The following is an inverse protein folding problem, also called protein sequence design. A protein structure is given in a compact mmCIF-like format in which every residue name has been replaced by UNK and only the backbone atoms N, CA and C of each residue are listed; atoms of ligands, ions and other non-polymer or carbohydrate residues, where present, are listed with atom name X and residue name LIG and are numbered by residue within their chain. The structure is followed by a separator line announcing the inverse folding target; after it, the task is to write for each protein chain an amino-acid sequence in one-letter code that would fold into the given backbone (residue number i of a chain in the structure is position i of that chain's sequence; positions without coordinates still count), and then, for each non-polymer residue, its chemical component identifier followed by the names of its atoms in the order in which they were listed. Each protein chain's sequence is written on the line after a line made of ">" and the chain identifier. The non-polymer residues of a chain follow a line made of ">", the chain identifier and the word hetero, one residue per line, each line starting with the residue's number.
data_IF_447804264460
#
_entry.id   IF_447804264460
#
_cell.length_a   1.000
_cell.length_b   1.000
_cell.length_c   1.000
_cell.angle_alpha   90.00
_cell.angle_beta   90.00
_cell.angle_gamma   90.00
#
_symmetry.space_group_name_H-M   'P 1'
#
loop_
_entity.id
_entity.type
_entity.pdbx_description
1 polymer ?
#
# COMPACT_ATOMS: atom_id res chain seq x y z
N UNK A 1 -30.33 -15.21 -42.55
CA UNK A 1 -29.64 -15.52 -41.29
C UNK A 1 -28.78 -16.08 -41.08
N UNK A 2 -27.17 -15.20 -40.67
CA UNK A 2 -25.96 -15.69 -41.01
C UNK A 2 -25.50 -15.90 -39.12
N UNK A 3 -25.76 -17.18 -38.96
CA UNK A 3 -25.09 -17.62 -37.50
C UNK A 3 -23.73 -17.20 -37.62
N UNK A 4 -23.52 -16.39 -36.58
CA UNK A 4 -21.68 -16.16 -36.10
C UNK A 4 -21.25 -17.13 -35.97
N UNK A 5 -20.39 -17.55 -36.42
CA UNK A 5 -19.17 -18.78 -35.80
C UNK A 5 -19.04 -18.21 -34.48
N UNK A 6 -18.74 -17.20 -34.17
CA UNK A 6 -18.51 -17.39 -32.85
C UNK A 6 -19.40 -17.20 -31.76
N UNK A 7 -20.66 -17.58 -32.10
CA UNK A 7 -21.99 -18.13 -31.00
C UNK A 7 -21.91 -19.45 -30.90
N UNK A 8 -21.19 -20.09 -31.81
CA UNK A 8 -21.03 -21.51 -31.99
C UNK A 8 -20.04 -21.60 -30.92
N UNK A 9 -19.22 -21.10 -31.19
CA UNK A 9 -17.75 -21.35 -30.06
C UNK A 9 -17.96 -21.14 -28.88
N UNK A 10 -18.52 -19.47 -28.65
CA UNK A 10 -19.12 -19.68 -26.49
C UNK A 10 -20.22 -20.37 -26.09
N UNK A 11 -21.00 -21.16 -26.73
CA UNK A 11 -21.94 -22.29 -26.63
C UNK A 11 -21.23 -23.70 -26.05
N UNK A 12 -19.93 -24.13 -26.90
CA UNK A 12 -19.18 -25.40 -27.25
C UNK A 12 -18.02 -24.63 -25.72
N UNK A 13 -17.92 -23.56 -25.67
CA UNK A 13 -16.60 -22.86 -24.32
C UNK A 13 -17.56 -23.22 -22.94
N UNK A 14 -19.14 -23.02 -22.76
CA UNK A 14 -19.78 -23.24 -22.04
C UNK A 14 -20.10 -24.32 -21.36
N UNK A 15 -20.45 -25.59 -22.61
CA UNK A 15 -20.22 -26.93 -22.28
C UNK A 15 -19.00 -27.68 -21.96
N UNK A 16 -18.19 -27.48 -21.69
CA UNK A 16 -17.06 -28.24 -21.19
C UNK A 16 -16.44 -27.55 -20.36
N UNK A 17 -17.02 -26.60 -19.28
CA UNK A 17 -16.99 -26.75 -17.91
C UNK A 17 -15.86 -25.17 -17.56
N UNK A 18 -14.97 -24.96 -18.30
CA UNK A 18 -13.90 -23.92 -18.34
C UNK A 18 -14.40 -22.82 -18.16
N UNK A 19 -15.40 -22.46 -16.88
CA UNK A 19 -15.12 -21.04 -16.43
C UNK A 19 -14.21 -20.44 -15.82
N UNK A 20 -13.08 -20.04 -16.64
CA UNK A 20 -11.92 -19.53 -16.25
C UNK A 20 -12.42 -18.28 -15.19
N UNK A 21 -12.47 -18.32 -13.96
CA UNK A 21 -13.14 -17.61 -13.15
C UNK A 21 -11.88 -16.37 -13.69
N UNK A 22 -12.55 -15.27 -14.31
CA UNK A 22 -12.07 -14.27 -14.52
C UNK A 22 -12.58 -13.24 -13.49
N UNK A 23 -11.12 -14.10 -12.18
CA UNK A 23 -10.74 -13.08 -11.17
C UNK A 23 -10.28 -12.01 -12.05
N UNK A 24 -10.81 -10.96 -11.72
CA UNK A 24 -10.14 -9.07 -11.85
C UNK A 24 -9.00 -9.38 -10.90
N UNK A 25 -8.40 -10.71 -10.80
CA UNK A 25 -6.64 -9.68 -10.01
C UNK A 25 -6.27 -8.83 -11.08
N UNK A 26 -6.20 -7.82 -10.83
CA UNK A 26 -5.92 -6.27 -10.59
C UNK A 26 -4.47 -6.43 -10.45
N UNK A 27 -3.81 -6.63 -12.24
CA UNK A 27 -2.61 -6.88 -12.25
C UNK A 27 -2.21 -5.13 -12.04
N UNK A 28 -1.99 -4.96 -10.83
CA UNK A 28 -1.52 -3.87 -10.27
C UNK A 28 -0.02 -3.82 -11.04
N UNK A 29 0.33 -2.49 -11.99
CA UNK A 29 1.93 -2.32 -12.63
C UNK A 29 2.75 -2.91 -11.38
N UNK A 30 3.83 -3.53 -11.59
CA UNK A 30 4.99 -3.28 -10.76
C UNK A 30 5.49 -2.10 -10.38
N UNK A 31 5.23 -1.33 -10.76
CA UNK A 31 5.93 0.38 -10.71
C UNK A 31 5.02 0.74 -9.68
N UNK A 32 3.59 0.26 -9.77
CA UNK A 32 3.06 0.74 -8.18
C UNK A 32 2.96 0.00 -6.88
N UNK A 33 3.79 -1.11 -7.10
CA UNK A 33 4.48 -1.71 -5.98
C UNK A 33 5.81 -1.13 -5.39
N UNK A 34 6.28 -0.68 -5.83
CA UNK A 34 7.77 0.62 -5.51
C UNK A 34 7.21 1.77 -4.72
N UNK A 35 6.36 1.99 -5.06
CA UNK A 35 5.83 3.49 -4.29
C UNK A 35 6.09 4.04 -3.00
N UNK A 36 6.52 4.64 -2.27
CA UNK A 36 6.60 4.68 -1.20
C UNK A 36 5.44 5.15 -0.23
N UNK A 37 4.74 4.21 0.50
CA UNK A 37 3.36 4.11 0.90
C UNK A 37 3.23 5.52 1.81
N UNK A 38 1.48 6.27 1.52
CA UNK A 38 1.23 7.34 1.20
C UNK A 38 1.68 8.33 2.70
N UNK A 39 1.44 6.95 4.05
CA UNK A 39 1.52 7.17 5.51
C UNK A 39 2.68 7.58 5.64
N UNK A 40 3.85 7.05 4.63
CA UNK A 40 5.07 7.77 4.99
C UNK A 40 5.97 8.89 4.80
N UNK A 41 4.24 9.34 3.51
CA UNK A 41 4.66 11.09 3.25
C UNK A 41 4.13 11.85 4.01
N UNK A 42 3.23 11.20 5.24
CA UNK A 42 2.92 12.39 5.86
C UNK A 42 4.15 13.10 7.04
N UNK A 43 3.58 14.68 7.28
CA UNK A 43 4.88 15.02 8.25
C UNK A 43 4.63 14.35 9.74
N UNK A 44 5.57 14.45 10.49
CA UNK A 44 5.47 14.37 11.90
C UNK A 44 4.16 15.02 12.59
N UNK A 45 3.17 14.50 13.24
CA UNK A 45 2.17 14.96 14.19
C UNK A 45 1.76 15.21 15.46
N UNK A 46 2.48 15.93 16.13
CA UNK A 46 2.11 15.89 17.71
C UNK A 46 0.70 15.93 18.22
N UNK A 47 0.38 16.31 17.75
CA UNK A 47 -1.09 16.44 18.17
C UNK A 47 -1.69 17.46 19.21
N UNK A 48 -3.11 17.87 19.80
CA UNK A 48 -2.82 18.92 20.54
C UNK A 48 -2.77 18.59 21.97
N UNK A 49 -2.78 17.24 22.53
CA UNK A 49 -2.68 16.71 23.41
C UNK A 49 -0.93 17.36 24.34
N UNK A 50 -0.71 17.18 25.39
CA UNK A 50 1.05 17.45 25.92
C UNK A 50 1.45 16.54 27.08
N UNK A 51 1.19 15.41 26.19
CA UNK A 51 1.81 13.96 26.55
C UNK A 51 3.15 14.24 25.73
N UNK A 52 4.35 13.65 26.30
CA UNK A 52 5.89 13.35 25.88
C UNK A 52 5.65 11.67 25.30
N UNK A 53 5.14 11.20 24.83
CA UNK A 53 5.22 9.82 24.13
C UNK A 53 6.63 9.90 22.55
N UNK A 54 7.42 9.19 23.06
CA UNK A 54 8.73 8.84 22.20
C UNK A 54 8.02 8.11 21.23
N UNK A 55 8.33 8.39 19.91
CA UNK A 55 7.96 7.91 18.50
C UNK A 55 8.42 8.26 17.01
N UNK A 56 8.50 7.43 16.09
CA UNK A 56 9.29 7.68 15.00
C UNK A 56 8.23 7.84 13.94
N UNK A 57 8.50 8.47 13.03
CA UNK A 57 8.09 9.02 11.83
C UNK A 57 9.11 8.46 10.49
N UNK A 58 8.87 8.45 9.57
CA UNK A 58 9.54 8.37 8.36
C UNK A 58 9.94 9.83 7.62
N UNK A 59 10.99 10.17 7.30
CA UNK A 59 11.26 11.64 6.83
C UNK A 59 11.83 11.20 5.39
N UNK A 60 10.92 11.76 4.34
CA UNK A 60 11.14 11.22 2.91
C UNK A 60 12.09 11.97 3.04
N UNK A 61 12.79 12.97 3.22
CA UNK A 61 14.51 14.03 2.68
C UNK A 61 15.18 13.65 2.84
N UNK A 62 15.16 12.84 4.22
CA UNK A 62 16.60 11.88 4.60
C UNK A 62 16.47 10.88 4.33
N UNK A 63 15.44 10.15 3.70
CA UNK A 63 14.92 8.78 3.74
C UNK A 63 15.39 7.85 4.92
N UNK A 64 15.09 8.24 5.91
CA UNK A 64 15.49 7.70 7.08
C UNK A 64 14.28 7.66 8.48
N UNK A 65 14.14 6.98 9.41
CA UNK A 65 12.98 6.70 10.46
C UNK A 65 14.18 7.48 11.60
N UNK A 66 13.11 8.73 11.80
CA UNK A 66 13.51 10.07 12.86
C UNK A 66 12.31 9.94 13.99
N UNK A 67 12.97 10.50 15.23
CA UNK A 67 12.37 10.35 16.18
C UNK A 67 11.77 11.85 16.08
N UNK A 68 10.69 11.84 17.05
CA UNK A 68 9.43 12.58 17.44
C UNK A 68 8.82 13.06 18.47
N UNK A 69 8.37 13.85 19.35
CA UNK A 69 7.23 14.00 20.69
C UNK A 69 6.44 13.92 20.10
N UNK A 70 5.71 12.57 20.05
CA UNK A 70 4.12 12.69 19.78
C UNK A 70 3.18 13.21 21.68
N UNK A 71 2.06 14.05 21.13
CA UNK A 71 1.21 14.38 22.03
C UNK A 71 0.43 13.39 22.77
N UNK A 72 0.35 12.27 22.22
CA UNK A 72 -0.86 11.19 22.85
C UNK A 72 -2.34 11.42 21.77
N UNK A 73 -2.61 12.43 21.20
CA UNK A 73 -3.81 12.42 20.38
C UNK A 73 -3.73 13.37 19.52
N UNK A 74 -4.96 12.82 18.45
CA UNK A 74 -4.70 13.28 16.96
C UNK A 74 -3.98 13.99 16.84
N UNK A 75 -2.53 13.04 16.34
CA UNK A 75 -1.33 12.67 15.56
C UNK A 75 -1.78 12.43 14.08
N UNK A 76 -0.94 11.81 13.23
CA UNK A 76 -1.43 11.10 12.02
C UNK A 76 -0.88 9.75 11.89
N UNK A 77 -0.57 9.25 11.10
CA UNK A 77 -0.69 7.72 10.79
C UNK A 77 1.05 7.27 10.86
N UNK A 78 2.10 8.59 10.60
CA UNK A 78 3.25 8.47 10.61
C UNK A 78 3.61 8.49 11.59
N UNK A 79 3.42 7.56 12.60
CA UNK A 79 3.97 7.75 13.96
C UNK A 79 3.93 5.89 14.17
N UNK A 80 4.98 5.92 14.55
CA UNK A 80 5.45 4.32 14.72
C UNK A 80 6.00 4.32 16.74
N UNK A 81 5.87 2.78 16.90
CA UNK A 81 6.56 2.98 18.14
C UNK A 81 8.19 2.63 18.03
N UNK A 82 8.68 1.94 17.35
CA UNK A 82 9.90 1.87 17.55
C UNK A 82 10.72 2.65 15.83
N UNK A 83 11.71 1.90 15.55
CA UNK A 83 12.69 2.65 13.93
C UNK A 83 12.39 1.02 13.42
N UNK A 84 12.34 0.05 14.31
CA UNK A 84 12.11 -1.30 13.19
C UNK A 84 10.55 -1.12 12.61
N UNK A 85 9.68 -1.11 13.29
CA UNK A 85 8.44 -0.84 12.92
C UNK A 85 8.20 0.27 11.39
N UNK A 86 9.10 1.58 12.04
CA UNK A 86 9.29 2.09 10.91
C UNK A 86 9.93 2.08 9.69
N UNK A 87 10.72 1.28 9.82
CA UNK A 87 11.27 0.91 8.87
C UNK A 87 10.83 -0.32 7.45
N UNK A 88 10.36 -0.90 8.36
CA UNK A 88 9.54 -2.54 7.74
C UNK A 88 8.49 -1.82 7.00
N UNK A 89 7.69 -0.91 7.45
CA UNK A 89 6.72 -0.21 6.43
C UNK A 89 6.76 0.65 5.80
N UNK A 90 7.84 1.93 5.87
CA UNK A 90 8.50 3.63 4.64
C UNK A 90 9.62 2.82 4.02
N UNK A 91 10.36 2.11 4.36
CA UNK A 91 11.76 1.70 3.90
C UNK A 91 11.89 0.20 2.81
N UNK A 92 11.13 0.43 2.04
CA UNK A 92 11.38 -0.58 0.81
C UNK A 92 12.72 -1.67 0.63
N UNK A 93 13.23 -3.02 1.08
CA UNK A 93 14.00 -3.52 1.04
C UNK A 93 14.15 -3.63 -0.68
N UNK A 94 15.59 -2.47 -0.42
CA UNK A 94 16.98 -2.07 -2.43
C UNK A 94 15.43 -1.84 -3.44
N UNK A 95 16.38 -0.16 -3.50
CA UNK A 95 17.06 0.02 -4.94
C UNK A 95 18.44 0.29 -3.97
N UNK A 96 19.79 0.17 -4.35
CA UNK A 96 21.20 0.88 -4.75
C UNK A 96 21.17 0.11 -6.28
#
# INVERSE_FOLDING_TARGET
>A
MKFSPFLVLCVLLCLVGIASSAHLKQEVPWELSQALPAVCQLPPARGPCRGVFSRYFYNDTSSECEHFAYGGCQGNANNFETTEICLRICKHPETR
#
